data_IF_534973726135
#
_entry.id   IF_534973726135
#
_cell.length_a   1.000
_cell.length_b   1.000
_cell.length_c   1.000
_cell.angle_alpha   90.00
_cell.angle_beta   90.00
_cell.angle_gamma   90.00
#
_symmetry.space_group_name_H-M   'P 1'
#
loop_
_entity.id
_entity.type
_entity.pdbx_description
1 polymer ?
#
# COMPACT_ATOMS: atom_id res chain seq x y z
N UNK A 1 3.11 31.30 3.63
CA UNK A 1 2.51 30.52 3.27
C UNK A 1 1.98 29.33 4.21
N UNK A 2 0.44 29.01 4.18
CA UNK A 2 -0.56 28.01 4.50
C UNK A 2 0.17 26.77 4.00
N UNK A 3 0.49 25.58 5.01
CA UNK A 3 0.78 24.47 4.52
C UNK A 3 -0.16 23.84 4.10
N UNK A 4 -0.32 23.40 3.16
CA UNK A 4 -1.67 22.19 2.69
C UNK A 4 -1.30 20.95 3.49
N UNK A 5 -2.36 20.88 4.27
CA UNK A 5 -2.75 19.50 4.58
C UNK A 5 -3.16 18.56 3.48
N UNK A 6 -2.60 16.75 3.61
CA UNK A 6 -2.70 15.94 2.93
C UNK A 6 -4.06 16.04 3.49
N UNK A 7 -4.50 15.93 4.53
CA UNK A 7 -5.92 15.70 5.06
C UNK A 7 -7.08 16.00 4.14
N UNK A 8 -6.76 16.99 3.30
CA UNK A 8 -7.93 17.64 2.28
C UNK A 8 -7.81 16.71 1.38
N UNK A 9 -6.81 15.96 0.35
CA UNK A 9 -6.57 15.04 -0.23
C UNK A 9 -6.56 13.43 -0.42
N UNK A 10 -7.16 13.47 1.07
CA UNK A 10 -7.53 11.50 1.33
C UNK A 10 -8.62 11.89 0.63
N UNK A 11 -8.82 10.94 0.35
CA UNK A 11 -10.79 9.72 0.10
C UNK A 11 -10.74 8.70 0.55
N UNK A 12 -12.07 8.21 0.74
CA UNK A 12 -12.26 6.87 0.60
C UNK A 12 -11.77 6.14 -0.37
N UNK A 13 -11.37 4.51 0.33
CA UNK A 13 -10.72 3.57 -0.82
C UNK A 13 -11.82 3.46 -2.04
N UNK A 14 -13.16 3.56 -1.77
CA UNK A 14 -13.78 3.09 -2.95
C UNK A 14 -13.91 4.56 -3.63
N UNK A 15 -14.10 5.64 -3.33
CA UNK A 15 -13.19 6.83 -4.45
C UNK A 15 -12.60 6.60 -4.94
N UNK A 16 -11.50 6.31 -4.96
CA UNK A 16 -10.27 5.77 -5.62
C UNK A 16 -10.09 4.44 -6.43
N UNK A 17 -10.80 3.77 -5.92
CA UNK A 17 -11.73 2.66 -7.00
C UNK A 17 -12.57 3.27 -8.03
N UNK A 18 -13.58 4.05 -7.95
CA UNK A 18 -13.98 4.87 -8.74
C UNK A 18 -13.56 5.35 -9.73
N UNK A 19 -12.36 6.21 -9.10
CA UNK A 19 -11.81 6.72 -10.36
C UNK A 19 -10.90 6.04 -11.23
N UNK A 20 -10.65 4.60 -10.92
CA UNK A 20 -10.01 3.85 -11.84
C UNK A 20 -10.90 2.98 -12.53
N UNK A 21 -11.63 2.99 -12.00
CA UNK A 21 -13.10 2.03 -13.14
C UNK A 21 -13.90 3.04 -14.18
N UNK A 22 -13.68 4.97 -13.48
CA UNK A 22 -14.18 5.96 -15.03
C UNK A 22 -12.31 5.90 -15.95
N UNK A 23 -11.88 5.37 -14.81
CA UNK A 23 -10.06 5.40 -15.95
C UNK A 23 -9.72 4.88 -16.88
N UNK A 24 -10.54 3.33 -16.75
CA UNK A 24 -10.00 2.15 -17.67
C UNK A 24 -9.98 2.36 -19.11
N UNK A 25 -11.05 2.84 -19.63
CA UNK A 25 -11.46 3.43 -21.15
C UNK A 25 -9.91 3.86 -21.88
N UNK A 26 -9.43 4.92 -20.47
CA UNK A 26 -8.57 5.94 -20.71
C UNK A 26 -7.18 5.19 -20.59
N UNK A 27 -6.94 3.72 -20.59
CA UNK A 27 -5.75 2.92 -20.40
C UNK A 27 -5.17 3.61 -18.96
N UNK A 28 -5.59 4.00 -17.77
CA UNK A 28 -5.12 4.97 -16.18
C UNK A 28 -5.17 3.88 -15.70
N UNK A 29 -4.04 3.88 -15.01
CA UNK A 29 -3.42 2.73 -13.73
C UNK A 29 -3.43 3.76 -12.54
N UNK A 30 -3.69 2.69 -10.88
CA UNK A 30 -3.28 3.22 -9.82
C UNK A 30 -2.20 3.02 -9.43
N UNK A 31 -1.31 3.52 -8.31
CA UNK A 31 -0.49 3.42 -8.17
C UNK A 31 -0.12 3.12 -6.48
N UNK A 32 0.15 2.07 -6.19
CA UNK A 32 0.71 1.62 -5.26
C UNK A 32 1.44 2.08 -4.57
N UNK A 33 1.71 2.22 -3.56
CA UNK A 33 2.64 3.18 -2.59
C UNK A 33 2.99 2.41 -1.12
N UNK A 34 4.52 2.17 -0.80
CA UNK A 34 4.78 1.65 0.15
C UNK A 34 6.26 2.71 0.95
N UNK A 35 5.57 3.28 1.51
CA UNK A 35 6.64 4.21 2.23
C UNK A 35 7.34 3.88 3.50
N UNK A 36 8.37 3.18 3.60
CA UNK A 36 9.65 2.89 4.11
C UNK A 36 10.43 3.76 4.51
N UNK A 37 11.43 2.58 5.63
CA UNK A 37 12.48 3.69 6.31
C UNK A 37 13.22 4.65 5.69
N UNK A 38 13.69 4.52 4.60
CA UNK A 38 14.82 5.21 3.29
C UNK A 38 13.86 5.58 2.03
N UNK A 39 13.29 4.81 1.78
CA UNK A 39 12.60 4.69 0.32
C UNK A 39 11.10 4.27 0.15
N UNK A 40 10.64 4.97 -1.17
CA UNK A 40 9.08 4.51 -1.36
C UNK A 40 9.38 3.18 -2.13
N UNK A 41 8.88 2.28 -2.01
CA UNK A 41 8.11 1.55 -3.30
C UNK A 41 7.19 2.08 -4.02
N UNK A 42 7.18 1.38 -5.33
CA UNK A 42 6.43 1.44 -6.12
C UNK A 42 5.67 0.32 -6.83
N UNK A 43 4.35 0.32 -6.98
CA UNK A 43 3.89 -0.61 -7.61
C UNK A 43 2.55 -0.49 -8.75
N UNK A 44 2.71 -0.59 -9.59
CA UNK A 44 1.39 0.09 -10.62
C UNK A 44 0.27 -1.38 -11.32
N UNK A 45 -0.53 -0.91 -10.68
CA UNK A 45 -1.60 -1.65 -11.16
C UNK A 45 -2.70 -0.95 -12.25
N UNK A 46 -3.36 -2.02 -13.47
CA UNK A 46 -4.12 -1.51 -14.16
C UNK A 46 -5.48 -1.79 -13.62
N UNK A 47 -6.55 -1.32 -14.48
CA UNK A 47 -7.78 -2.16 -14.14
C UNK A 47 -7.77 -3.46 -14.11
N UNK A 48 -8.12 -4.42 -13.53
CA UNK A 48 -8.42 -5.88 -13.18
C UNK A 48 -9.30 -6.87 -14.49
N UNK A 49 -9.74 -5.57 -14.78
CA UNK A 49 -10.65 -6.35 -16.24
C UNK A 49 -9.58 -6.93 -17.22
N UNK A 50 -8.61 -5.94 -17.51
CA UNK A 50 -7.50 -6.08 -18.35
C UNK A 50 -6.69 -7.18 -17.81
N UNK A 51 -6.72 -7.90 -17.08
CA UNK A 51 -5.53 -9.30 -16.55
C UNK A 51 -3.86 -8.85 -16.70
N UNK A 52 -4.07 -7.80 -16.40
CA UNK A 52 -2.20 -7.10 -16.40
C UNK A 52 -1.26 -7.34 -15.42
N UNK A 53 -0.11 -7.70 -15.67
CA UNK A 53 0.64 -7.87 -14.70
C UNK A 53 0.86 -6.67 -14.07
N UNK A 54 1.20 -7.02 -12.65
CA UNK A 54 1.74 -5.79 -11.95
C UNK A 54 3.15 -5.35 -12.09
N UNK A 55 3.01 -4.32 -12.60
CA UNK A 55 4.22 -3.67 -12.88
C UNK A 55 5.07 -3.13 -11.70
N UNK A 56 6.61 -3.54 -11.61
CA UNK A 56 7.10 -3.39 -10.28
C UNK A 56 7.96 -1.77 -11.20
N UNK A 57 8.31 -0.43 -10.04
CA UNK A 57 9.28 0.08 -10.52
C UNK A 57 10.04 0.61 -9.60
N UNK A 58 11.11 0.95 -10.02
CA UNK A 58 12.41 1.05 -9.00
C UNK A 58 12.16 1.80 -7.54
N UNK A 59 12.17 1.34 -6.72
CA UNK A 59 11.82 2.49 -5.41
C UNK A 59 12.88 3.85 -5.44
N UNK A 60 12.16 4.84 -5.10
CA UNK A 60 12.71 5.99 -5.05
C UNK A 60 13.04 6.60 -3.76
N UNK A 61 14.43 6.97 -3.43
CA UNK A 61 15.05 7.10 -2.17
C UNK A 61 14.33 8.41 -1.41
N UNK A 62 13.97 8.03 -0.31
CA UNK A 62 13.61 9.11 0.49
C UNK A 62 14.98 10.08 1.18
N UNK A 63 15.46 11.07 0.61
CA UNK A 63 16.40 12.33 1.09
C UNK A 63 15.51 13.15 1.49
N UNK A 64 16.01 13.86 2.67
CA UNK A 64 15.60 14.40 3.69
C UNK A 64 17.15 15.85 3.77
N UNK A 65 16.77 16.76 3.93
CA UNK A 65 17.52 17.90 4.34
C UNK A 65 17.20 18.73 5.16
N UNK A 66 17.77 19.14 6.33
CA UNK A 66 17.57 20.00 7.38
C UNK A 66 17.50 21.65 7.02
N UNK A 67 15.85 22.27 7.18
CA UNK A 67 15.69 23.42 7.24
C UNK A 67 15.19 24.29 7.89
N UNK A 68 16.01 24.91 8.64
CA UNK A 68 16.20 25.66 9.81
C UNK A 68 15.13 24.51 11.25
N UNK A 69 16.25 23.87 11.43
CA UNK A 69 15.82 23.02 12.67
C UNK A 69 14.83 22.15 11.88
N UNK A 70 14.14 21.86 10.93
CA UNK A 70 13.01 20.72 10.09
C UNK A 70 13.83 19.79 9.53
N UNK A 71 13.51 19.23 9.89
CA UNK A 71 13.71 17.72 8.86
C UNK A 71 12.24 17.68 7.87
N UNK A 72 12.88 17.95 6.06
CA UNK A 72 12.31 18.22 5.04
C UNK A 72 12.37 17.34 3.99
N UNK A 73 11.40 17.15 2.98
CA UNK A 73 12.18 15.92 2.17
C UNK A 73 12.66 16.72 0.71
N UNK A 74 13.68 16.14 0.03
CA UNK A 74 13.76 16.81 -1.01
C UNK A 74 13.03 16.96 -1.88
N UNK A 75 13.07 18.01 -2.75
CA UNK A 75 12.02 18.56 -4.03
C UNK A 75 12.31 17.23 -5.51
N UNK A 76 13.99 16.81 -5.23
CA UNK A 76 13.94 15.93 -6.25
C UNK A 76 13.30 15.22 -6.13
N UNK A 77 12.68 14.42 -4.68
CA UNK A 77 11.98 13.02 -4.64
C UNK A 77 10.49 13.23 -4.82
N UNK A 78 10.07 14.38 -4.83
CA UNK A 78 8.58 14.64 -5.10
C UNK A 78 8.72 15.00 -6.65
N UNK A 79 9.69 15.51 -7.85
CA UNK A 79 9.87 15.52 -9.21
C UNK A 79 10.28 14.13 -9.77
N UNK A 80 10.70 13.52 -9.37
CA UNK A 80 11.00 11.92 -9.37
C UNK A 80 9.46 11.24 -9.16
N UNK A 81 8.83 11.38 -8.56
CA UNK A 81 7.27 10.91 -8.17
C UNK A 81 5.94 11.57 -9.13
N UNK A 82 6.62 13.08 -9.71
CA UNK A 82 6.09 13.24 -10.24
C UNK A 82 6.00 13.16 -12.05
N UNK A 83 7.58 12.60 -12.19
CA UNK A 83 7.60 12.37 -13.32
C UNK A 83 7.03 10.48 -13.70
N UNK A 84 7.03 10.02 -12.45
CA UNK A 84 6.20 8.53 -12.68
C UNK A 84 5.03 8.70 -12.80
N UNK A 85 4.23 9.42 -12.37
CA UNK A 85 3.09 9.68 -12.06
C UNK A 85 2.39 10.39 -13.47
N UNK A 86 3.31 10.93 -14.49
CA UNK A 86 2.82 11.68 -15.84
C UNK A 86 2.98 10.31 -16.69
N UNK A 87 4.26 9.71 -16.63
CA UNK A 87 4.45 8.88 -17.46
C UNK A 87 3.72 7.84 -17.90
N UNK A 88 3.34 7.18 -15.97
CA UNK A 88 2.27 6.50 -16.15
C UNK A 88 0.58 6.83 -16.42
N UNK A 89 0.42 7.63 -16.84
CA UNK A 89 -0.99 8.55 -16.63
C UNK A 89 -2.06 7.57 -15.49
N UNK A 90 -1.07 7.99 -13.85
CA UNK A 90 -1.64 7.72 -13.17
C UNK A 90 -2.58 8.02 -12.63
N UNK A 91 -4.48 7.46 -12.30
CA UNK A 91 -5.26 8.22 -11.97
C UNK A 91 -5.70 8.50 -10.56
N UNK A 92 -4.99 7.72 -9.85
CA UNK A 92 -5.11 7.81 -8.12
C UNK A 92 -4.27 6.93 -7.38
N UNK A 93 -3.74 6.86 -6.33
CA UNK A 93 -2.86 6.15 -5.34
C UNK A 93 -3.48 5.55 -4.08
N UNK A 94 -2.84 4.23 -3.98
CA UNK A 94 -3.59 3.59 -2.98
C UNK A 94 -1.90 3.62 -1.84
N UNK A 95 -1.70 4.41 -0.70
CA UNK A 95 -0.93 4.59 0.03
C UNK A 95 -1.07 3.23 0.81
N UNK A 96 -0.24 2.07 1.20
CA UNK A 96 0.14 1.33 2.49
C UNK A 96 -0.56 2.18 3.55
N UNK A 97 -1.37 1.73 4.52
CA UNK A 97 -1.43 2.14 5.95
C UNK A 97 -1.26 1.49 7.41
N UNK A 98 0.24 1.41 7.86
CA UNK A 98 1.08 0.61 9.08
C UNK A 98 0.37 0.68 9.95
N UNK A 99 -1.02 0.27 10.28
CA UNK A 99 -1.48 0.69 11.61
C UNK A 99 -1.08 -0.80 12.12
N UNK A 100 -1.24 -0.24 14.03
CA UNK A 100 -0.93 -1.64 14.55
C UNK A 100 -2.09 -2.32 14.72
N UNK A 101 -2.37 -3.36 15.05
CA UNK A 101 -3.26 -4.64 14.77
C UNK A 101 -4.63 -4.47 16.37
N UNK A 102 -4.46 -3.28 17.17
CA UNK A 102 -5.82 -2.73 17.79
C UNK A 102 -6.09 -1.34 16.95
N UNK A 103 -5.51 -0.95 15.71
CA UNK A 103 -6.08 -0.05 15.10
C UNK A 103 -5.22 1.46 15.21
N UNK A 104 -4.27 1.04 15.72
CA UNK A 104 -3.58 3.03 16.56
C UNK A 104 -2.56 3.06 15.51
N UNK A 105 -2.49 4.31 15.00
CA UNK A 105 -0.86 5.17 14.83
C UNK A 105 -0.01 5.06 15.16
N UNK A 106 1.23 4.37 14.78
CA UNK A 106 2.03 4.09 15.31
C UNK A 106 3.01 4.96 14.21
N UNK A 107 4.43 5.17 15.03
CA UNK A 107 5.72 6.00 14.35
C UNK A 107 5.57 5.69 12.73
N UNK A 108 5.54 4.39 12.13
CA UNK A 108 5.41 4.06 11.09
C UNK A 108 4.38 5.08 9.94
N UNK A 109 3.31 4.58 10.54
CA UNK A 109 1.92 5.25 10.33
C UNK A 109 1.81 6.99 9.79
N UNK A 110 2.37 7.83 11.06
CA UNK A 110 3.12 9.03 11.32
C UNK A 110 3.76 9.25 10.43
N UNK A 111 4.48 8.45 10.04
CA UNK A 111 5.77 8.90 9.36
C UNK A 111 5.33 8.75 7.42
N UNK A 112 3.89 7.83 7.39
CA UNK A 112 3.46 7.78 6.05
C UNK A 112 2.92 9.58 5.73
N UNK A 113 2.41 10.06 6.85
CA UNK A 113 1.43 10.70 6.90
C UNK A 113 2.74 11.97 7.14
N UNK A 114 3.37 12.11 7.88
CA UNK A 114 4.70 12.89 7.64
C UNK A 114 5.34 13.23 6.06
N UNK A 115 5.33 11.90 5.33
CA UNK A 115 6.10 12.31 4.11
C UNK A 115 5.15 12.39 2.94
N UNK A 116 3.61 12.08 3.05
CA UNK A 116 2.63 12.48 1.75
C UNK A 116 2.56 13.68 1.95
N UNK A 117 2.52 14.62 3.37
CA UNK A 117 2.54 16.14 3.75
C UNK A 117 3.26 16.88 3.09
N UNK A 118 4.84 16.21 3.30
CA UNK A 118 6.24 17.03 1.98
C UNK A 118 6.05 16.96 0.74
N UNK A 119 4.78 15.98 0.67
CA UNK A 119 5.05 15.41 -0.84
C UNK A 119 3.47 16.24 -1.50
N UNK A 120 2.65 16.53 -0.88
CA UNK A 120 1.39 17.64 -1.02
C UNK A 120 1.56 19.00 -0.95
N UNK A 121 2.65 19.27 -0.62
CA UNK A 121 3.55 20.33 -1.45
C UNK A 121 3.74 20.96 -2.78
N UNK A 122 3.92 19.63 -3.78
CA UNK A 122 4.17 19.50 -5.05
C UNK A 122 2.99 19.21 -5.71
N UNK A 123 2.41 20.09 -6.09
CA UNK A 123 1.35 20.34 -7.01
C UNK A 123 0.74 19.15 -8.45
N UNK A 124 2.02 18.31 -8.77
CA UNK A 124 2.44 17.69 -9.69
C UNK A 124 2.37 16.01 -9.33
N UNK A 125 2.51 16.23 -7.87
CA UNK A 125 2.21 14.83 -7.20
C UNK A 125 0.19 14.84 -6.88
N UNK A 126 0.37 15.59 -6.09
CA UNK A 126 -0.84 15.66 -5.18
C UNK A 126 -2.28 16.56 -5.45
N UNK A 127 -2.69 16.33 -6.39
CA UNK A 127 -3.76 17.19 -6.93
C UNK A 127 -5.24 16.52 -6.69
N UNK A 128 -6.78 17.35 -6.79
CA UNK A 128 -7.87 17.08 -6.87
C UNK A 128 -8.13 16.19 -8.15
N UNK A 129 -7.37 15.66 -9.10
CA UNK A 129 -7.34 14.75 -10.41
C UNK A 129 -6.92 13.91 -9.80
N UNK A 130 -6.67 13.59 -9.03
CA UNK A 130 -5.39 12.05 -8.54
C UNK A 130 -5.80 11.90 -6.63
N UNK A 131 -6.98 11.20 -6.66
CA UNK A 131 -7.28 10.70 -5.08
C UNK A 131 -5.98 10.09 -4.57
N UNK A 132 -5.92 10.22 -3.24
CA UNK A 132 -5.34 9.28 -2.78
C UNK A 132 -6.06 8.50 -1.28
N UNK A 133 -5.60 7.21 -1.29
CA UNK A 133 -6.83 6.69 0.07
C UNK A 133 -5.34 6.23 0.61
N UNK A 134 -5.64 5.81 1.85
CA UNK A 134 -4.66 5.09 3.15
C UNK A 134 -5.24 3.56 3.14
N UNK A 135 -4.39 2.71 2.64
CA UNK A 135 -5.53 1.35 2.59
C UNK A 135 -4.14 0.18 3.62
N UNK A 136 -5.58 -0.55 4.35
CA UNK A 136 -4.73 -1.28 5.85
C UNK A 136 -5.46 -2.90 5.37
N UNK A 137 -4.89 -3.94 5.26
CA UNK A 137 -5.44 -5.19 5.20
C UNK A 137 -6.60 -5.33 6.36
N UNK A 138 -5.39 -5.25 7.73
CA UNK A 138 -6.22 -6.01 8.42
C UNK A 138 -7.50 -5.06 9.05
N UNK A 139 -7.99 -4.09 8.92
CA UNK A 139 -8.82 -3.51 9.20
C UNK A 139 -9.87 -2.88 8.35
N UNK A 140 -10.13 -3.39 7.30
CA UNK A 140 -11.12 -2.90 6.52
C UNK A 140 -12.73 -3.70 6.68
N UNK A 141 -12.35 -4.59 7.65
CA UNK A 141 -13.76 -5.14 7.91
C UNK A 141 -14.94 -4.20 8.63
N UNK A 142 -14.25 -3.51 9.56
CA UNK A 142 -14.92 -2.48 10.42
C UNK A 142 -15.58 -1.26 9.88
N UNK A 143 -16.86 -0.59 10.32
CA UNK A 143 -17.82 0.33 9.61
C UNK A 143 -16.29 1.53 9.58
N UNK A 144 -16.20 1.83 8.30
CA UNK A 144 -15.07 3.00 7.91
C UNK A 144 -15.19 4.19 8.27
N UNK A 145 -15.22 5.48 8.97
CA UNK A 145 -15.37 7.28 8.66
C UNK A 145 -15.47 7.21 7.31
N UNK A 146 -15.79 8.84 7.22
CA UNK A 146 -15.56 9.52 5.87
C UNK A 146 -13.69 9.19 5.12
N UNK A 147 -13.12 9.17 5.96
CA UNK A 147 -12.04 9.11 5.56
C UNK A 147 -10.85 7.66 5.57
N UNK A 148 -12.13 6.82 5.48
CA UNK A 148 -11.64 4.74 5.70
C UNK A 148 -11.09 4.75 6.84
N UNK A 149 -11.46 5.44 8.10
CA UNK A 149 -10.98 5.23 9.69
C UNK A 149 -11.87 4.28 10.35
N UNK A 150 -11.94 3.30 10.62
CA UNK A 150 -12.94 2.59 11.58
C UNK A 150 -12.77 3.01 12.86
N UNK A 151 -14.31 3.15 13.32
CA UNK A 151 -14.85 4.02 14.80
C UNK A 151 -13.98 3.47 15.85
N UNK A 152 -12.98 2.72 16.08
CA UNK A 152 -12.33 2.57 17.01
C UNK A 152 -10.92 3.60 16.81
N UNK A 153 -10.46 4.12 16.32
CA UNK A 153 -9.87 5.27 16.14
C UNK A 153 -10.29 6.68 17.29
N UNK A 154 -11.26 6.49 17.55
CA UNK A 154 -12.33 7.68 18.57
C UNK A 154 -12.36 7.47 19.70
N UNK A 155 -11.59 6.02 20.18
CA UNK A 155 -11.73 5.84 21.16
C UNK A 155 -10.29 6.77 22.28
N UNK A 156 -10.88 7.38 23.11
CA UNK A 156 -9.65 7.92 24.08
C UNK A 156 -9.44 7.23 25.13
N UNK A 157 -8.21 7.18 24.94
CA UNK A 157 -7.85 5.95 26.55
C UNK A 157 -7.33 6.54 27.82
N UNK A 158 -7.59 6.31 29.03
CA UNK A 158 -7.43 6.96 30.21
C UNK A 158 -6.06 7.04 30.30
N UNK A 159 -5.13 6.07 30.24
CA UNK A 159 -3.78 5.55 30.27
C UNK A 159 -3.14 6.66 30.58
N UNK A 160 -2.20 6.97 31.89
CA UNK A 160 -1.71 8.21 32.22
C UNK A 160 0.25 7.85 31.22
N UNK A 161 0.64 6.72 31.28
CA UNK A 161 1.82 6.58 30.67
C UNK A 161 1.45 5.92 28.91
N UNK A 162 1.78 6.76 28.34
CA UNK A 162 2.66 5.71 26.56
C UNK A 162 3.52 5.68 26.30
N UNK A 163 4.23 4.36 26.76
CA UNK A 163 5.63 3.06 26.56
C UNK A 163 4.76 2.74 25.27
N UNK A 164 5.80 2.35 24.20
CA UNK A 164 5.58 2.21 22.62
C UNK A 164 6.19 0.57 22.85
N UNK A 165 5.87 -0.80 22.53
CA UNK A 165 6.33 -1.90 23.12
C UNK A 165 7.29 -1.88 21.45
N UNK A 166 8.90 -2.46 21.87
CA UNK A 166 9.73 -2.61 21.19
C UNK A 166 9.44 -3.31 19.83
N UNK A 167 8.19 -3.99 19.78
CA UNK A 167 7.53 -4.65 18.51
C UNK A 167 7.26 -3.80 17.59
N UNK A 168 6.84 -2.51 18.42
CA UNK A 168 6.39 -1.51 17.14
C UNK A 168 6.71 -0.53 16.54
N UNK A 169 8.31 -0.82 16.95
CA UNK A 169 9.84 -0.46 15.56
C UNK A 169 10.03 -1.85 14.92
N UNK A 170 9.27 -2.54 14.79
CA UNK A 170 9.58 -3.49 13.36
C UNK A 170 8.92 -2.96 12.59
N UNK A 171 9.78 -2.74 10.86
CA UNK A 171 9.31 -2.10 10.23
C UNK A 171 8.55 -3.35 9.10
N UNK A 172 7.12 -3.08 9.34
CA UNK A 172 6.56 -4.54 8.71
C UNK A 172 6.69 -4.37 7.03
N UNK A 173 7.73 -5.58 6.61
CA UNK A 173 7.73 -5.62 5.34
C UNK A 173 6.78 -5.88 4.43
N UNK A 174 5.83 -5.15 4.28
CA UNK A 174 4.42 -4.59 3.58
C UNK A 174 5.62 -4.76 1.86
N UNK A 175 5.04 -6.09 0.88
CA UNK A 175 4.96 -5.61 -0.44
C UNK A 175 4.07 -4.66 -1.46
N UNK A 176 4.27 -3.94 -2.13
CA UNK A 176 3.50 -3.00 -2.86
C UNK A 176 2.38 -3.82 -3.55
N UNK A 177 3.02 -4.71 -4.01
CA UNK A 177 2.00 -6.38 -4.67
C UNK A 177 1.20 -6.73 -3.96
N UNK A 178 1.03 -7.15 -2.65
CA UNK A 178 0.21 -7.28 -2.29
C UNK A 178 -0.76 -6.58 -1.22
N UNK A 179 -1.04 -5.82 -1.10
CA UNK A 179 -1.35 -4.21 -1.10
C UNK A 179 -2.47 -3.91 -1.85
N UNK A 180 -2.06 -4.34 -3.24
CA UNK A 180 -2.81 -4.14 -4.58
C UNK A 180 -3.38 -5.48 -4.78
N UNK A 181 -3.13 -6.64 -4.50
CA UNK A 181 -3.87 -7.84 -4.52
C UNK A 181 -5.11 -7.77 -3.84
N UNK A 182 -4.78 -7.22 -2.49
CA UNK A 182 -6.25 -6.91 -1.44
C UNK A 182 -7.08 -5.97 -1.62
N UNK A 183 -6.57 -4.62 -2.11
CA UNK A 183 -7.28 -3.67 -2.63
C UNK A 183 -8.42 -4.06 -3.85
N UNK A 184 -8.08 -4.65 -4.35
CA UNK A 184 -8.42 -5.42 -5.45
C UNK A 184 -10.04 -6.37 -5.35
N UNK A 185 -9.68 -7.12 -4.33
CA UNK A 185 -10.56 -8.30 -3.57
C UNK A 185 -11.41 -7.39 -3.32
N UNK A 186 -10.98 -6.42 -2.24
CA UNK A 186 -12.35 -5.69 -2.13
C UNK A 186 -13.19 -4.95 -2.60
N UNK A 187 -12.33 -3.97 -3.63
CA UNK A 187 -13.07 -3.61 -4.54
C UNK A 187 -13.94 -4.05 -5.65
N UNK A 188 -12.98 -4.53 -6.43
CA UNK A 188 -13.69 -5.83 -7.62
C UNK A 188 -13.71 -6.96 -7.11
N UNK A 189 -14.51 -7.68 -6.56
CA UNK A 189 -14.66 -9.18 -5.80
C UNK A 189 -15.21 -9.68 -7.15
N UNK A 190 -15.83 -9.10 -8.16
CA UNK A 190 -16.36 -9.87 -9.20
C UNK A 190 -15.46 -10.62 -10.63
N UNK A 191 -14.28 -9.44 -10.74
CA UNK A 191 -13.27 -9.59 -11.57
C UNK A 191 -12.03 -10.62 -10.54
N UNK A 192 -11.82 -10.23 -9.71
CA UNK A 192 -10.52 -10.66 -8.28
C UNK A 192 -10.88 -12.08 -8.93
N UNK A 193 -11.97 -12.89 -8.00
CA UNK A 193 -12.47 -14.38 -8.11
C UNK A 193 -12.04 -15.19 -8.88
N UNK A 194 -12.01 -15.00 -10.54
CA UNK A 194 -11.54 -15.56 -10.92
C UNK A 194 -10.37 -16.04 -11.31
N UNK A 195 -9.40 -14.28 -11.20
CA UNK A 195 -8.08 -14.86 -11.16
C UNK A 195 -7.51 -15.05 -9.86
N UNK A 196 -7.89 -15.62 -8.54
CA UNK A 196 -7.55 -15.83 -7.51
C UNK A 196 -7.24 -17.39 -7.24
N UNK A 197 -8.56 -17.97 -8.24
CA UNK A 197 -8.51 -19.47 -8.20
C UNK A 197 -7.84 -19.73 -9.80
N UNK A 198 -7.52 -18.97 -10.40
CA UNK A 198 -6.28 -19.69 -11.10
C UNK A 198 -5.17 -19.37 -10.44
N UNK A 199 -4.52 -18.13 -9.64
CA UNK A 199 -3.19 -18.44 -9.23
C UNK A 199 -3.08 -19.60 -8.19
N UNK A 200 -4.34 -19.82 -7.30
CA UNK A 200 -3.95 -21.00 -6.32
C UNK A 200 -4.24 -22.17 -6.96
N UNK A 201 -4.96 -22.33 -8.04
CA UNK A 201 -4.82 -24.16 -9.31
C UNK A 201 -2.84 -23.88 -9.74
N UNK A 202 -2.66 -22.99 -9.91
CA UNK A 202 -1.35 -22.69 -10.18
C UNK A 202 -0.13 -22.98 -9.76
N UNK A 203 -0.22 -22.50 -8.16
CA UNK A 203 0.95 -22.59 -7.35
C UNK A 203 0.75 -24.39 -6.59
N UNK A 204 -0.49 -25.22 -7.06
CA UNK A 204 -0.53 -26.33 -6.31
C UNK A 204 0.27 -27.84 -6.76
N UNK A 205 0.80 -27.45 -8.21
CA UNK A 205 1.44 -28.66 -8.93
C UNK A 205 3.04 -28.58 -7.99
N UNK A 206 3.87 -27.82 -7.34
CA UNK A 206 4.79 -27.51 -6.96
C UNK A 206 5.05 -28.08 -5.33
N UNK A 207 4.13 -28.17 -4.77
CA UNK A 207 4.23 -28.95 -3.36
C UNK A 207 4.10 -30.09 -3.20
N UNK A 208 3.35 -30.80 -4.11
CA UNK A 208 3.52 -32.23 -4.40
C UNK A 208 4.50 -33.16 -4.70
N UNK A 209 5.40 -32.67 -5.62
CA UNK A 209 6.44 -33.34 -5.99
C UNK A 209 7.67 -33.48 -5.48
N UNK A 210 7.51 -32.89 -4.31
CA UNK A 210 8.73 -32.89 -3.61
C UNK A 210 8.77 -33.54 -2.01
N UNK A 211 7.21 -34.00 -2.24
CA UNK A 211 7.00 -35.09 -0.93
C UNK A 211 7.31 -36.00 -1.66
N UNK A 212 7.76 -37.07 -3.01
CA UNK A 212 7.49 -38.04 -4.04
C UNK A 212 8.67 -38.27 -3.89
N UNK A 213 9.84 -37.96 -3.55
CA UNK A 213 11.27 -37.97 -3.56
C UNK A 213 11.80 -38.50 -2.90
N UNK A 214 11.49 -38.90 -1.52
CA UNK A 214 12.22 -38.98 -0.36
C UNK A 214 11.97 -40.21 0.08
N UNK A 215 11.78 -41.56 -0.18
CA UNK A 215 11.78 -42.88 0.01
C UNK A 215 12.53 -44.16 -1.03
N UNK A 216 14.13 -44.17 -1.31
CA UNK A 216 14.70 -45.69 -1.79
C UNK A 216 15.07 -46.63 -0.91
N UNK A 217 14.50 -47.39 -0.66
CA UNK A 217 15.25 -48.52 0.23
C UNK A 217 15.74 -48.52 1.49
N UNK A 218 14.97 -49.61 2.19
CA UNK A 218 15.12 -50.55 2.70
C UNK A 218 15.24 -51.84 2.72
N UNK A 219 15.97 -52.53 1.92
CA UNK A 219 15.76 -54.24 1.89
C UNK A 219 16.97 -54.31 2.93
N UNK A 220 16.37 -55.55 3.85
CA UNK A 220 17.46 -56.40 4.43
C UNK A 220 16.17 -57.16 5.20
N UNK A 221 16.12 -58.40 5.14
CA UNK A 221 16.72 -59.54 4.99
C UNK A 221 16.71 -60.27 6.13
N UNK A 222 15.93 -61.62 6.55
CA UNK A 222 16.53 -62.59 7.44
C UNK A 222 17.14 -62.45 8.82
N UNK A 223 16.87 -63.11 9.57
CA UNK A 223 16.94 -64.58 10.50
C UNK A 223 16.10 -65.13 11.74
#
# INVERSE_FOLDING_TARGET
MATRSITSFLKSPSAVAHALDWGKTAGKTLLNLSITGDKIDLTLGSHPEFDEPLQQLPSIPLRYETVANKKTLKAEVGNELADVLQKFNVCGMVVNWPVQQEGWVGKPAGKVLHTLDQLATNKRVVNQNRPICLWDEEHNTLPEDDWGRTALYSRSTKKSLHVASKEQYKDPKYVAADIWSDYCAAHFPEVSQPLYAARVSSERPAQLAFVAQANPKKVFASS
#
